data_IF_672036685579
#
_entry.id   IF_672036685579
#
_cell.length_a   1.000
_cell.length_b   1.000
_cell.length_c   1.000
_cell.angle_alpha   90.00
_cell.angle_beta   90.00
_cell.angle_gamma   90.00
#
_symmetry.space_group_name_H-M   'P 1'
#
loop_
_entity.id
_entity.type
_entity.pdbx_description
1 polymer ?
#
# COMPACT_ATOMS: atom_id res chain seq x y z
N UNK A 1 10.46 19.16 -3.82
CA UNK A 1 11.00 18.79 -4.58
C UNK A 1 10.24 16.95 -4.42
N UNK A 2 9.19 16.61 -5.38
CA UNK A 2 8.54 15.18 -5.37
C UNK A 2 9.02 14.30 -5.55
N UNK A 3 9.88 13.78 -4.89
CA UNK A 3 10.52 12.10 -5.62
C UNK A 3 9.32 11.39 -6.46
N UNK A 4 9.05 11.48 -7.55
CA UNK A 4 8.11 10.67 -8.44
C UNK A 4 8.83 9.87 -8.89
N UNK A 5 8.82 8.57 -7.61
CA UNK A 5 9.95 7.29 -8.48
C UNK A 5 8.70 6.23 -8.64
N UNK A 6 7.39 6.10 -10.11
CA UNK A 6 6.41 5.59 -9.71
C UNK A 6 6.70 3.72 -10.06
N UNK A 7 7.74 3.75 -10.35
CA UNK A 7 8.50 2.34 -10.81
C UNK A 7 9.66 1.99 -10.48
N UNK A 8 9.79 0.54 -9.92
CA UNK A 8 11.02 -0.15 -9.69
C UNK A 8 11.77 -0.12 -10.87
N UNK A 9 12.80 0.08 -10.92
CA UNK A 9 13.16 -0.07 -12.09
C UNK A 9 14.79 -1.64 -11.87
N UNK A 10 14.55 -2.55 -12.95
CA UNK A 10 14.48 -4.38 -12.34
C UNK A 10 16.24 -4.45 -13.27
N UNK A 11 17.26 -4.90 -13.07
CA UNK A 11 18.50 -4.43 -13.89
C UNK A 11 18.31 -6.05 -14.33
N UNK A 12 18.41 -6.81 -13.25
CA UNK A 12 18.78 -8.29 -14.10
C UNK A 12 17.82 -9.40 -13.72
N UNK A 13 16.18 -9.07 -12.70
CA UNK A 13 15.41 -9.53 -12.96
C UNK A 13 14.02 -9.42 -13.40
N UNK A 14 13.83 -10.15 -14.11
CA UNK A 14 12.20 -9.74 -14.90
C UNK A 14 11.04 -10.46 -13.89
N UNK A 15 10.16 -9.17 -14.32
CA UNK A 15 9.23 -9.54 -13.10
C UNK A 15 8.43 -10.37 -13.87
N UNK A 16 8.01 -12.26 -13.02
CA UNK A 16 7.41 -12.79 -12.94
C UNK A 16 5.93 -12.55 -13.08
N UNK A 17 5.33 -12.37 -14.04
CA UNK A 17 3.77 -11.89 -14.65
C UNK A 17 2.97 -13.51 -13.59
N UNK A 18 2.21 -12.70 -12.57
CA UNK A 18 1.62 -13.50 -11.88
C UNK A 18 0.74 -14.36 -12.90
N UNK A 19 0.36 -15.77 -12.88
CA UNK A 19 -0.96 -16.60 -12.93
C UNK A 19 -2.17 -15.95 -12.95
N UNK A 20 -2.92 -16.29 -13.30
CA UNK A 20 -4.71 -16.14 -12.90
C UNK A 20 -4.77 -17.03 -11.45
N UNK A 21 -4.34 -18.14 -11.75
CA UNK A 21 -4.90 -19.30 -10.53
C UNK A 21 -3.94 -18.90 -8.97
N UNK A 22 -2.62 -18.16 -9.46
CA UNK A 22 -1.77 -17.86 -8.31
C UNK A 22 -2.43 -16.63 -7.86
N UNK A 23 -3.44 -15.71 -8.23
CA UNK A 23 -3.94 -14.82 -7.79
C UNK A 23 -4.71 -15.24 -6.22
N UNK A 24 -3.94 -14.65 -5.13
CA UNK A 24 -4.91 -14.59 -3.77
C UNK A 24 -5.78 -13.68 -3.55
N UNK A 25 -7.42 -13.93 -3.82
CA UNK A 25 -8.52 -13.24 -3.45
C UNK A 25 -8.99 -13.20 -2.27
N UNK A 26 -9.17 -12.22 -1.88
CA UNK A 26 -9.73 -12.54 -0.94
C UNK A 26 -11.21 -12.10 -0.11
N UNK A 27 -11.78 -12.70 0.60
CA UNK A 27 -13.17 -12.50 0.64
C UNK A 27 -13.86 -11.87 1.63
N UNK A 28 -13.39 -10.30 1.27
CA UNK A 28 -14.15 -8.99 2.55
C UNK A 28 -15.16 -8.72 1.39
N UNK A 29 -15.76 -8.36 3.01
CA UNK A 29 -17.34 -8.07 2.57
C UNK A 29 -17.20 -6.20 3.16
N UNK A 30 -17.55 -5.09 2.59
CA UNK A 30 -18.19 -4.16 3.31
C UNK A 30 -19.26 -3.48 3.26
N UNK A 31 -20.05 -2.44 4.15
CA UNK A 31 -20.82 -1.54 3.91
C UNK A 31 -20.60 -0.66 2.39
N UNK A 32 -21.42 -0.72 1.54
CA UNK A 32 -21.31 0.18 0.82
C UNK A 32 -21.19 2.30 1.62
N UNK A 33 -21.91 2.20 2.26
CA UNK A 33 -21.93 3.54 3.40
C UNK A 33 -20.82 3.31 4.10
N UNK A 34 -19.87 2.60 4.22
CA UNK A 34 -18.97 2.69 5.31
C UNK A 34 -17.53 2.20 4.29
N UNK A 35 -17.09 2.82 3.04
CA UNK A 35 -15.89 1.99 1.99
C UNK A 35 -14.49 2.37 3.15
N UNK A 36 -14.83 2.56 4.20
CA UNK A 36 -13.27 3.06 5.30
C UNK A 36 -13.12 1.47 5.76
N UNK A 37 -13.70 0.71 5.38
CA UNK A 37 -13.99 -0.83 5.96
C UNK A 37 -13.19 -1.68 5.09
N UNK A 38 -13.36 -1.02 3.86
CA UNK A 38 -12.95 -1.96 2.66
C UNK A 38 -11.33 -2.49 2.69
N UNK A 39 -11.45 -3.89 2.91
CA UNK A 39 -10.34 -4.35 3.03
C UNK A 39 -9.34 -3.44 3.78
N UNK A 40 -9.47 -3.38 5.31
CA UNK A 40 -8.56 -2.95 6.25
C UNK A 40 -8.15 -3.84 6.96
N UNK A 41 -7.81 -3.98 8.46
CA UNK A 41 -7.52 -4.86 9.05
C UNK A 41 -7.37 -6.31 9.39
N UNK A 42 -8.45 -6.46 8.59
CA UNK A 42 -9.16 -8.11 8.97
C UNK A 42 -8.89 -8.64 7.79
N UNK A 43 -8.78 -7.84 6.48
CA UNK A 43 -8.47 -8.42 5.09
C UNK A 43 -7.17 -9.95 5.15
N UNK A 44 -7.31 -10.92 4.67
CA UNK A 44 -6.72 -12.02 4.59
C UNK A 44 -5.13 -11.77 4.19
N UNK A 45 -5.39 -10.64 2.85
CA UNK A 45 -4.02 -10.45 1.95
C UNK A 45 -3.32 -9.37 3.21
N UNK A 46 -4.04 -8.25 3.81
CA UNK A 46 -3.60 -7.52 4.37
C UNK A 46 -2.60 -7.91 5.52
N UNK A 47 -3.19 -8.94 6.40
CA UNK A 47 -2.71 -9.53 7.36
C UNK A 47 -1.54 -10.70 7.16
N UNK A 48 -1.69 -11.10 5.89
CA UNK A 48 -0.48 -11.71 5.06
C UNK A 48 0.26 -11.20 4.33
N UNK A 49 0.57 -9.17 4.59
CA UNK A 49 1.32 -8.48 3.86
C UNK A 49 1.41 -8.57 2.06
N UNK A 50 0.54 -8.93 1.85
CA UNK A 50 -0.16 -9.29 -0.05
C UNK A 50 -1.00 -8.05 0.16
N UNK A 51 -0.44 -7.65 -1.43
CA UNK A 51 -1.70 -6.82 -1.54
C UNK A 51 -2.68 -7.27 -2.24
N UNK A 52 -4.39 -6.49 -2.18
CA UNK A 52 -5.35 -7.27 -3.09
C UNK A 52 -4.75 -7.06 -4.37
N UNK A 53 -5.13 -7.80 -5.77
CA UNK A 53 -4.55 -7.48 -7.04
C UNK A 53 -5.87 -6.95 -7.78
N UNK A 54 -5.98 -5.87 -8.52
CA UNK A 54 -7.05 -5.18 -8.55
C UNK A 54 -7.55 -5.84 -10.15
N UNK A 55 -8.89 -5.53 -9.67
CA UNK A 55 -9.95 -6.34 -10.43
C UNK A 55 -10.37 -7.85 -10.11
N UNK A 56 -9.17 -8.03 -9.26
CA UNK A 56 -9.70 -9.59 -9.07
C UNK A 56 -10.43 -9.50 -7.09
N UNK A 57 -10.19 -8.10 -6.52
CA UNK A 57 -11.02 -7.93 -5.38
C UNK A 57 -12.43 -7.53 -5.41
N UNK A 58 -13.25 -8.25 -4.70
CA UNK A 58 -14.66 -7.95 -4.96
C UNK A 58 -14.84 -6.15 -4.20
N UNK A 59 -13.97 -5.85 -3.45
CA UNK A 59 -13.94 -4.50 -3.00
C UNK A 59 -13.96 -3.57 -3.95
N UNK A 60 -13.35 -3.78 -5.05
CA UNK A 60 -13.20 -2.94 -6.26
C UNK A 60 -12.68 -1.92 -6.14
N UNK A 61 -12.78 -0.88 -6.42
CA UNK A 61 -12.03 0.62 -6.36
C UNK A 61 -12.16 1.10 -4.96
N UNK A 62 -12.97 0.69 -4.04
CA UNK A 62 -13.11 1.03 -2.77
C UNK A 62 -11.79 -0.02 -2.13
N UNK A 63 -11.33 -1.16 -2.54
CA UNK A 63 -10.10 -1.66 -2.02
C UNK A 63 -9.51 -0.76 -1.10
N UNK A 64 -8.86 -0.21 -0.32
CA UNK A 64 -7.65 0.19 0.30
C UNK A 64 -6.50 -0.75 0.64
N UNK A 65 -6.53 -2.08 0.82
CA UNK A 65 -4.83 -2.99 0.43
C UNK A 65 -4.70 -2.93 -0.97
N UNK A 66 -4.56 -1.87 -1.78
CA UNK A 66 -3.97 -1.55 -3.11
C UNK A 66 -2.90 -0.23 -3.14
N UNK A 67 -2.50 0.18 -2.28
CA UNK A 67 -1.57 0.91 -1.60
C UNK A 67 -0.33 1.53 -2.87
N UNK A 68 0.51 0.31 -3.14
CA UNK A 68 1.47 0.57 -4.15
C UNK A 68 1.48 -0.01 -5.33
N UNK A 69 0.03 -0.51 -6.01
CA UNK A 69 -0.31 -0.14 -6.90
C UNK A 69 -0.81 0.72 -7.41
N UNK A 70 -1.30 1.67 -6.51
CA UNK A 70 -1.95 3.04 -6.85
C UNK A 70 -1.34 4.29 -6.27
N UNK A 71 0.21 3.78 -5.85
CA UNK A 71 0.87 5.18 -6.00
C UNK A 71 0.37 5.70 -4.58
N UNK A 72 -0.27 5.36 -3.89
CA UNK A 72 -0.39 6.51 -2.76
C UNK A 72 0.60 6.43 -1.40
N UNK A 73 0.84 6.93 -1.90
CA UNK A 73 2.49 7.27 -0.82
C UNK A 73 2.16 8.63 0.27
N UNK A 74 2.87 8.65 1.53
CA UNK A 74 2.84 9.59 2.03
C UNK A 74 3.40 11.09 1.61
N UNK A 75 2.68 12.11 2.12
CA UNK A 75 3.42 13.15 1.28
C UNK A 75 4.93 13.55 2.37
N UNK A 76 5.91 13.57 1.25
CA UNK A 76 7.13 13.95 1.97
C UNK A 76 8.04 15.21 1.68
N UNK A 77 8.45 15.20 2.78
CA UNK A 77 9.46 16.83 2.43
C UNK A 77 10.93 16.60 3.05
N UNK A 78 11.85 17.11 2.26
CA UNK A 78 13.41 17.11 2.80
C UNK A 78 13.86 18.13 3.35
N UNK A 79 15.02 17.94 4.18
CA UNK A 79 15.54 18.83 5.60
C UNK A 79 16.29 18.33 5.53
N UNK A 80 17.39 19.59 5.92
CA UNK A 80 18.79 19.33 5.91
C UNK A 80 19.33 18.99 7.26
N UNK A 81 20.07 17.82 7.65
CA UNK A 81 20.17 17.92 9.09
C UNK A 81 21.89 17.88 9.09
N UNK A 82 22.27 18.12 10.32
CA UNK A 82 23.72 18.53 10.73
C UNK A 82 24.69 17.48 10.90
N UNK A 83 25.71 17.39 9.84
CA UNK A 83 26.58 16.23 9.85
C UNK A 83 25.94 14.83 9.14
N UNK A 84 24.56 14.94 8.61
CA UNK A 84 24.54 13.32 7.66
C UNK A 84 23.76 13.37 7.21
N UNK A 85 23.60 14.60 6.04
CA UNK A 85 23.11 15.05 5.01
C UNK A 85 21.55 15.27 4.80
N UNK A 86 21.17 14.82 3.96
CA UNK A 86 19.49 14.97 3.84
C UNK A 86 18.63 13.88 5.07
N UNK A 87 17.68 14.40 4.89
CA UNK A 87 16.22 13.38 5.81
C UNK A 87 15.15 13.80 4.99
N UNK A 88 14.13 13.02 5.62
CA UNK A 88 13.21 13.15 5.06
C UNK A 88 12.43 13.43 6.20
N UNK A 89 10.99 13.88 5.71
CA UNK A 89 10.06 14.16 7.38
C UNK A 89 8.38 14.11 6.24
N UNK A 90 7.82 13.53 7.14
CA UNK A 90 6.29 13.33 6.54
C UNK A 90 5.61 15.02 6.96
N UNK A 91 4.71 15.68 5.88
CA UNK A 91 3.83 16.61 6.36
C UNK A 91 2.52 16.83 7.00
N UNK A 92 2.40 15.33 7.05
CA UNK A 92 0.91 14.98 7.77
C UNK A 92 1.50 14.11 9.24
N UNK A 93 0.80 14.21 10.19
CA UNK A 93 0.43 13.39 11.41
C UNK A 93 0.64 11.97 10.84
N UNK A 94 1.98 11.22 11.20
CA UNK A 94 1.44 9.92 10.61
C UNK A 94 1.07 9.22 11.52
N UNK A 95 -0.61 8.88 11.45
CA UNK A 95 -1.25 7.96 12.18
C UNK A 95 -0.59 6.93 12.45
N UNK A 96 0.36 6.45 13.30
CA UNK A 96 0.81 5.04 13.54
C UNK A 96 -0.34 4.35 13.75
N UNK A 97 -0.70 3.43 12.87
CA UNK A 97 -1.79 2.08 13.11
C UNK A 97 -0.71 1.60 14.24
N UNK A 98 -1.09 1.45 15.07
CA UNK A 98 -0.57 0.99 16.60
C UNK A 98 -1.03 -0.46 15.96
N UNK A 99 -0.46 -1.43 15.70
CA UNK A 99 -0.44 -2.66 15.51
C UNK A 99 -0.78 -2.95 16.99
N UNK A 100 -2.00 -2.99 17.33
CA UNK A 100 -2.76 -3.66 18.25
C UNK A 100 -2.61 -5.29 18.29
N UNK A 101 -1.08 -5.05 18.78
CA UNK A 101 -0.76 -6.83 18.99
C UNK A 101 0.25 -6.58 20.31
N UNK A 102 0.25 -6.21 21.26
CA UNK A 102 -0.12 -7.35 22.16
C UNK A 102 -1.27 -6.38 23.70
#
# INVERSE_FOLDING_TARGET
MLLNFNWNVLMSYRHKKLKEEDVAVCECKYGVNDPETACGERCLNELTNTECTLGYCQSGENCRNQRFQKCEYAKINLFRTKGRGWGILDDDNIKVILLKQL
#
